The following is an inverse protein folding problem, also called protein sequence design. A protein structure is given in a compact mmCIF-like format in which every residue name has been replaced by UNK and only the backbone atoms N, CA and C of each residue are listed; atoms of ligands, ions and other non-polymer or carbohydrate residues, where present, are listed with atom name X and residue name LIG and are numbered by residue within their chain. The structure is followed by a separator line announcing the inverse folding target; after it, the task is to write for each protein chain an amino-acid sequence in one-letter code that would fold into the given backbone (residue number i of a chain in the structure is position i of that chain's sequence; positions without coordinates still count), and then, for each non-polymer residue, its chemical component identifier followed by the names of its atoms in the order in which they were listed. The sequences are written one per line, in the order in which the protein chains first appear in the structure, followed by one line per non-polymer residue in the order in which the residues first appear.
data_IF_693108247974
#
_entry.id   IF_693108247974
#
_cell.length_a   1.000
_cell.length_b   1.000
_cell.length_c   1.000
_cell.angle_alpha   90.00
_cell.angle_beta   90.00
_cell.angle_gamma   90.00
#
_symmetry.space_group_name_H-M   'P 1'
#
loop_
_entity.id
_entity.type
_entity.pdbx_description
1 polymer ?
#
# COMPACT_ATOMS: atom_id res chain seq x y z
N UNK A 1 -2.27 41.99 29.55
CA UNK A 1 -3.08 41.60 28.19
C UNK A 1 -2.13 41.26 27.46
N UNK A 2 -2.50 39.55 26.99
CA UNK A 2 -2.41 39.06 26.05
C UNK A 2 -3.51 39.43 25.00
N UNK A 3 -3.18 39.82 23.70
CA UNK A 3 -5.18 40.13 22.86
C UNK A 3 -5.04 38.69 22.65
N UNK A 4 -6.37 38.36 22.59
CA UNK A 4 -6.76 36.75 22.34
C UNK A 4 -6.67 36.92 20.56
N UNK A 5 -5.93 36.32 19.94
CA UNK A 5 -6.19 36.29 18.69
C UNK A 5 -6.74 34.38 18.27
N UNK A 6 -8.58 34.75 18.50
CA UNK A 6 -9.27 33.79 18.01
C UNK A 6 -9.62 34.18 16.97
N UNK A 7 -8.99 33.28 15.39
CA UNK A 7 -9.10 33.31 14.35
C UNK A 7 -9.86 31.74 13.99
N UNK A 8 -11.11 31.81 14.74
CA UNK A 8 -12.08 30.64 14.42
C UNK A 8 -12.42 30.78 13.17
N UNK A 9 -11.63 30.31 11.90
CA UNK A 9 -12.15 30.59 10.68
C UNK A 9 -12.82 29.43 10.36
N UNK A 10 -14.20 30.22 10.34
CA UNK A 10 -15.31 28.84 10.23
C UNK A 10 -15.08 28.51 8.82
N UNK A 11 -14.95 27.05 8.58
CA UNK A 11 -14.75 27.15 7.31
C UNK A 11 -15.64 26.33 6.38
N UNK A 12 -16.26 26.86 5.27
CA UNK A 12 -16.76 26.36 4.88
C UNK A 12 -17.61 25.53 3.76
N UNK A 13 -16.18 24.97 3.15
CA UNK A 13 -16.12 24.00 1.92
C UNK A 13 -15.29 22.96 2.68
N UNK A 14 -14.96 22.15 1.81
CA UNK A 14 -13.97 20.72 1.91
C UNK A 14 -12.33 21.17 2.23
N UNK A 15 -12.07 20.06 3.48
CA UNK A 15 -10.48 20.66 3.18
C UNK A 15 -9.65 19.85 2.58
N UNK A 16 -8.48 19.82 2.16
CA UNK A 16 -7.58 19.07 1.63
C UNK A 16 -6.39 18.57 2.69
N UNK A 17 -6.37 17.27 2.88
CA UNK A 17 -6.05 16.63 4.13
C UNK A 17 -4.52 15.99 3.45
N UNK A 18 -3.06 15.56 4.57
CA UNK A 18 -2.18 15.07 3.83
C UNK A 18 -2.53 13.66 4.37
N UNK A 19 -2.46 12.90 3.62
CA UNK A 19 -2.50 11.24 4.07
C UNK A 19 -1.51 10.82 5.51
N UNK A 20 -0.35 11.39 5.00
CA UNK A 20 0.85 11.26 5.71
C UNK A 20 0.68 11.52 7.39
N UNK A 21 0.35 12.49 7.49
CA UNK A 21 0.31 13.86 8.62
C UNK A 21 -0.68 14.03 8.72
N UNK A 22 -1.87 14.16 8.40
CA UNK A 22 -3.34 14.60 9.09
C UNK A 22 -3.22 15.95 8.68
N UNK A 23 -2.32 16.55 8.16
CA UNK A 23 -2.51 17.67 8.39
C UNK A 23 -3.53 18.71 7.11
N UNK A 24 -4.38 19.56 7.33
CA UNK A 24 -5.49 20.40 6.59
C UNK A 24 -4.69 21.35 5.89
N UNK A 25 -5.36 21.44 4.64
CA UNK A 25 -5.11 22.44 4.10
C UNK A 25 -6.37 23.11 3.33
N UNK A 26 -6.66 24.60 2.67
CA UNK A 26 -7.52 24.86 1.88
C UNK A 26 -7.98 24.75 1.08
N UNK A 27 -6.48 24.82 0.30
CA UNK A 27 -6.44 24.81 -0.84
C UNK A 27 -5.65 23.54 -1.83
N UNK A 28 -6.00 22.81 -2.36
CA UNK A 28 -5.80 21.40 -3.13
C UNK A 28 -3.72 21.87 -3.62
N UNK A 29 -2.95 23.44 -3.92
CA UNK A 29 -1.87 23.49 -4.03
C UNK A 29 -1.13 23.29 -3.00
N UNK A 30 -1.72 23.69 -1.69
CA UNK A 30 -1.26 24.02 -0.43
C UNK A 30 -0.59 22.39 0.14
N UNK A 31 -1.59 21.58 0.22
CA UNK A 31 -0.92 19.70 0.52
C UNK A 31 -0.16 19.63 -0.90
N UNK A 32 -0.63 19.67 -2.16
CA UNK A 32 0.72 19.38 -2.86
C UNK A 32 2.12 20.05 -2.70
N UNK A 33 2.25 21.23 -2.55
CA UNK A 33 3.45 21.97 -2.04
C UNK A 33 4.18 21.26 -0.75
N UNK A 34 3.00 20.79 0.73
CA UNK A 34 3.12 20.13 1.55
C UNK A 34 3.96 18.88 1.50
N UNK A 35 2.98 18.14 0.76
CA UNK A 35 3.45 16.33 0.03
C UNK A 35 4.99 16.49 -0.49
N UNK A 36 5.22 17.68 -1.44
CA UNK A 36 7.04 17.65 -1.81
C UNK A 36 7.97 17.83 -1.65
N UNK A 37 7.98 18.81 -0.12
CA UNK A 37 8.58 19.45 0.71
C UNK A 37 8.82 17.76 1.66
N UNK A 38 7.90 17.73 2.59
CA UNK A 38 8.19 16.79 3.25
C UNK A 38 8.49 15.31 3.26
N UNK A 39 7.94 15.27 1.43
CA UNK A 39 8.19 13.69 0.52
C UNK A 39 7.25 12.83 1.59
N UNK A 40 6.18 13.39 1.73
CA UNK A 40 4.79 12.68 2.04
C UNK A 40 3.80 11.60 0.84
N UNK A 41 4.68 11.97 -0.08
CA UNK A 41 3.85 11.24 -1.24
C UNK A 41 3.45 9.39 -1.11
N UNK A 42 2.83 8.96 -1.18
CA UNK A 42 1.98 7.51 -1.04
C UNK A 42 3.58 6.83 -2.23
N UNK A 43 4.27 6.11 -1.53
CA UNK A 43 4.77 5.88 -2.03
C UNK A 43 5.32 4.09 -1.99
N UNK A 44 5.18 3.56 -3.23
CA UNK A 44 5.78 1.94 -2.81
C UNK A 44 6.90 1.73 -2.56
N UNK A 45 6.76 0.83 -2.00
CA UNK A 45 8.22 0.26 -0.81
C UNK A 45 8.96 -0.48 -1.27
N UNK A 46 7.95 -1.09 -2.40
CA UNK A 46 9.05 -2.29 -3.03
C UNK A 46 10.03 -1.78 -4.76
N UNK A 47 9.27 -0.81 -5.10
CA UNK A 47 10.11 -0.35 -6.53
C UNK A 47 10.30 1.27 -6.44
N UNK A 48 9.82 2.19 -5.46
CA UNK A 48 10.44 3.24 -4.64
C UNK A 48 9.28 4.15 -5.55
N UNK A 49 8.38 4.03 -6.22
CA UNK A 49 7.37 4.86 -6.96
C UNK A 49 6.85 5.54 -5.92
N UNK A 50 6.01 6.87 -6.73
CA UNK A 50 5.86 8.03 -6.21
C UNK A 50 4.13 8.35 -6.37
N UNK A 51 2.87 8.09 -6.05
CA UNK A 51 1.78 8.24 -6.72
C UNK A 51 0.86 9.54 -5.87
N UNK A 52 -0.04 10.33 -6.97
CA UNK A 52 -0.50 11.44 -6.19
C UNK A 52 -1.71 11.35 -5.00
N UNK A 53 -1.82 9.62 -4.78
CA UNK A 53 -3.46 9.06 -4.19
C UNK A 53 -3.05 7.77 -3.72
N UNK A 54 -3.89 7.64 -2.80
CA UNK A 54 -3.50 5.95 -2.04
C UNK A 54 -4.27 4.91 -2.99
N UNK A 55 -5.26 5.14 -3.59
CA UNK A 55 -5.90 4.67 -4.39
C UNK A 55 -4.66 4.23 -5.47
N UNK A 56 -4.22 5.27 -5.72
CA UNK A 56 -2.91 4.66 -7.41
C UNK A 56 -2.23 3.47 -6.89
N UNK A 57 -1.69 4.00 -5.69
CA UNK A 57 -0.66 2.97 -4.95
C UNK A 57 -1.19 2.13 -5.12
N UNK A 58 -2.25 1.34 -4.21
CA UNK A 58 -3.46 0.52 -3.97
C UNK A 58 -3.77 -0.08 -5.16
N UNK A 59 -4.10 0.52 -6.68
CA UNK A 59 -4.21 -0.43 -7.84
C UNK A 59 -2.47 -0.41 -8.36
N UNK A 60 -1.85 0.02 -8.05
CA UNK A 60 -0.18 -0.44 -8.47
C UNK A 60 0.25 -1.27 -7.68
N UNK A 61 0.16 -1.42 -6.47
CA UNK A 61 0.70 -2.45 -5.65
C UNK A 61 -0.45 -4.19 -6.64
N UNK A 62 -1.96 -3.98 -6.40
CA UNK A 62 -2.44 -4.95 -6.84
C UNK A 62 -2.54 -5.08 -8.20
N UNK A 63 -2.16 -4.52 -9.15
CA UNK A 63 -1.52 -4.62 -10.90
C UNK A 63 0.47 -5.23 -10.61
N UNK A 64 1.00 -4.46 -10.05
CA UNK A 64 2.20 -4.64 -10.52
C UNK A 64 3.23 -5.51 -8.80
N UNK A 65 2.50 -5.60 -8.08
CA UNK A 65 3.48 -5.92 -6.59
C UNK A 65 2.38 -7.56 -6.00
N UNK A 66 1.70 -7.86 -6.98
CA UNK A 66 0.78 -8.71 -6.63
C UNK A 66 1.04 -10.19 -5.51
N UNK A 67 1.59 -10.69 -6.43
CA UNK A 67 2.25 -11.93 -5.58
C UNK A 67 3.34 -11.83 -5.01
N UNK A 68 2.80 -11.93 -3.69
CA UNK A 68 3.27 -12.13 -2.12
C UNK A 68 3.65 -13.47 -1.47
N UNK A 69 5.09 -13.35 -1.15
CA UNK A 69 5.65 -14.55 -0.23
C UNK A 69 4.99 -14.65 0.96
N UNK A 70 4.50 -15.91 1.31
CA UNK A 70 3.84 -15.95 2.54
C UNK A 70 4.21 -15.83 3.78
N UNK A 71 6.00 -16.67 3.94
CA UNK A 71 6.89 -17.07 4.91
C UNK A 71 7.81 -15.65 5.32
N UNK A 72 8.03 -14.92 4.25
CA UNK A 72 8.40 -13.47 4.23
C UNK A 72 8.16 -12.11 4.18
N UNK A 73 6.82 -12.48 3.52
CA UNK A 73 6.10 -11.23 3.17
C UNK A 73 6.56 -10.59 2.27
N UNK A 74 7.63 -11.04 1.43
CA UNK A 74 7.80 -9.67 0.60
C UNK A 74 7.37 -9.97 -1.00
N UNK A 75 7.09 -9.04 -1.40
CA UNK A 75 5.98 -9.02 -2.51
C UNK A 75 6.62 -8.53 -3.92
N UNK A 76 6.42 -9.30 -4.77
CA UNK A 76 7.18 -9.27 -6.33
C UNK A 76 5.88 -9.04 -7.57
N UNK A 77 6.27 -8.58 -8.47
CA UNK A 77 5.60 -7.62 -9.77
C UNK A 77 5.06 -8.61 -10.30
N UNK A 78 5.34 -9.94 -10.28
CA UNK A 78 5.35 -10.99 -11.31
C UNK A 78 5.67 -12.27 -10.59
N UNK A 79 4.55 -13.20 -11.18
CA UNK A 79 4.50 -14.70 -10.27
C UNK A 79 5.77 -15.53 -10.87
N UNK A 80 6.57 -15.10 -11.80
CA UNK A 80 7.54 -15.40 -12.19
C UNK A 80 8.81 -14.89 -11.33
N UNK A 81 8.98 -13.59 -10.93
CA UNK A 81 9.55 -12.93 -9.79
C UNK A 81 9.46 -13.76 -8.23
N UNK A 82 8.03 -13.65 -7.78
CA UNK A 82 7.97 -14.55 -6.64
C UNK A 82 8.49 -16.60 -7.03
N UNK A 83 8.47 -16.95 -8.17
CA UNK A 83 8.53 -18.12 -7.81
C UNK A 83 10.07 -18.33 -8.10
N UNK A 84 11.33 -17.34 -8.82
CA UNK A 84 12.50 -17.19 -8.19
C UNK A 84 12.93 -17.19 -7.51
N UNK A 85 12.39 -16.40 -6.19
CA UNK A 85 12.61 -15.81 -5.26
C UNK A 85 12.27 -17.07 -3.97
N UNK A 86 11.35 -17.86 -4.51
CA UNK A 86 10.90 -19.09 -3.36
C UNK A 86 12.30 -20.22 -3.82
N UNK A 87 12.10 -20.48 -5.03
CA UNK A 87 14.13 -21.36 -4.90
C UNK A 87 14.85 -20.72 -4.89
N UNK A 88 14.98 -19.40 -4.72
CA UNK A 88 16.29 -18.94 -3.91
C UNK A 88 16.53 -18.70 -2.39
N UNK A 89 15.11 -18.57 -1.81
CA UNK A 89 15.67 -18.91 -0.27
C UNK A 89 15.35 -20.31 0.14
N UNK A 90 15.04 -21.05 -0.32
CA UNK A 90 15.06 -22.58 -0.21
C UNK A 90 13.15 -22.79 0.37
N UNK A 91 12.47 -22.05 -0.58
CA UNK A 91 11.52 -22.10 0.06
C UNK A 91 10.65 -23.76 -1.14
N UNK A 92 11.58 -24.63 -1.23
CA UNK A 92 11.23 -25.37 -1.48
C UNK A 92 9.82 -26.69 -2.25
N UNK A 93 8.97 -26.32 -2.74
CA UNK A 93 7.68 -26.37 -3.11
C UNK A 93 6.96 -25.97 -4.21
N UNK A 94 6.09 -26.81 -5.53
CA UNK A 94 5.24 -26.05 -5.77
C UNK A 94 4.36 -24.97 -5.35
N UNK A 95 4.51 -24.13 -5.99
CA UNK A 95 3.71 -22.91 -5.69
C UNK A 95 2.32 -22.68 -5.70
N UNK A 96 1.32 -22.81 -4.81
CA UNK A 96 -0.28 -22.93 -4.89
C UNK A 96 -0.69 -21.36 -4.79
N UNK A 97 -1.67 -21.02 -5.92
CA UNK A 97 -2.34 -19.68 -6.11
C UNK A 97 -3.59 -20.14 -5.27
N UNK A 98 -4.02 -19.17 -4.26
CA UNK A 98 -5.62 -18.71 -3.80
C UNK A 98 -6.29 -18.84 -5.19
N UNK A 99 -7.63 -19.19 -4.75
CA UNK A 99 -8.41 -18.87 -6.44
C UNK A 99 -9.11 -17.69 -6.48
N UNK A 100 -9.08 -17.23 -5.16
CA UNK A 100 -9.91 -15.90 -5.21
C UNK A 100 -8.87 -14.43 -4.57
N UNK A 101 -7.78 -15.03 -4.47
CA UNK A 101 -6.81 -14.20 -3.98
C UNK A 101 -5.56 -13.85 -5.15
N UNK A 102 -4.60 -13.30 -4.99
CA UNK A 102 -2.92 -13.92 -5.94
C UNK A 102 -1.88 -13.77 -4.82
N UNK A 103 -2.47 -14.48 -3.67
CA UNK A 103 -1.60 -14.78 -2.44
C UNK A 103 -1.26 -16.48 -3.08
N UNK A 104 -0.01 -16.60 -2.74
CA UNK A 104 0.71 -17.74 -3.21
C UNK A 104 1.58 -18.71 -2.21
N UNK A 105 1.21 -20.00 -1.84
CA UNK A 105 1.23 -20.94 -0.97
C UNK A 105 2.68 -21.82 -1.19
N UNK A 106 3.63 -22.18 -0.58
CA UNK A 106 4.13 -23.07 -1.02
C UNK A 106 3.59 -24.94 -1.17
N UNK A 107 2.69 -24.93 -0.25
CA UNK A 107 1.65 -25.83 0.39
C UNK A 107 0.40 -25.88 -0.60
N UNK A 108 -0.09 -26.78 -0.66
CA UNK A 108 -1.62 -26.65 -0.88
C UNK A 108 -2.38 -26.84 0.34
N UNK A 109 -2.05 -27.21 1.56
CA UNK A 109 -2.44 -27.11 2.95
C UNK A 109 -2.55 -25.88 3.19
N UNK A 110 -1.55 -24.95 3.15
CA UNK A 110 -1.52 -23.49 3.39
C UNK A 110 -2.39 -22.69 2.89
N UNK A 111 -2.20 -23.27 1.52
CA UNK A 111 -3.06 -22.30 0.66
C UNK A 111 -4.91 -22.80 1.07
N UNK A 112 -5.33 -23.96 1.24
CA UNK A 112 -6.75 -24.55 1.14
C UNK A 112 -6.84 -23.67 2.88
N UNK A 113 -6.15 -23.56 4.18
CA UNK A 113 -6.21 -23.34 5.24
C UNK A 113 -6.52 -21.67 5.34
N UNK A 114 -5.66 -21.23 3.86
CA UNK A 114 -6.06 -19.51 4.02
C UNK A 114 -7.76 -19.05 3.27
N UNK A 115 -7.29 -20.27 2.15
CA UNK A 115 -9.04 -20.11 1.59
C UNK A 115 -10.41 -20.64 2.51
N UNK A 116 -10.29 -21.28 3.58
CA UNK A 116 -10.88 -21.54 4.51
C UNK A 116 -11.11 -20.40 5.39
N UNK A 117 -10.24 -20.42 6.03
CA UNK A 117 -9.82 -19.27 7.13
C UNK A 117 -10.95 -17.64 6.90
N UNK A 118 -10.32 -17.50 5.63
CA UNK A 118 -11.25 -16.36 4.78
C UNK A 118 -12.49 -15.93 4.23
N UNK A 119 -12.83 -17.82 4.05
CA UNK A 119 -14.50 -17.55 3.94
C UNK A 119 -14.45 -17.32 2.18
N UNK A 120 -13.30 -17.77 1.38
CA UNK A 120 -13.09 -17.82 -0.07
C UNK A 120 -13.70 -19.10 -0.32
#
# INVERSE_FOLDING_TARGET
MPSGNNNQRVIHGPLHECYTCGDQFLLHEEVILHMTNEGHWPTCEICGDRFRRVTQLEMHLERWHYFRCKECQKAFATQRGLVDHMRAKGHEGPIHKCRTCNLMYQTEAARDRHQNAKGH
#
